data_IF_783307625914
#
_entry.id   IF_783307625914
#
_cell.length_a   1.000
_cell.length_b   1.000
_cell.length_c   1.000
_cell.angle_alpha   90.00
_cell.angle_beta   90.00
_cell.angle_gamma   90.00
#
_symmetry.space_group_name_H-M   'P 1'
#
loop_
_entity.id
_entity.type
_entity.pdbx_description
1 polymer ?
#
# COMPACT_ATOMS: atom_id res chain seq x y z
N UNK A 1 -29.77 -17.90 -8.94
CA UNK A 1 -28.54 -17.02 -8.74
C UNK A 1 -28.68 -16.66 -7.25
N UNK A 2 -27.03 -16.94 -7.22
CA UNK A 2 -26.57 -17.30 -5.66
C UNK A 2 -26.74 -16.13 -5.14
N UNK A 3 -27.30 -16.11 -3.76
CA UNK A 3 -27.44 -15.02 -2.82
C UNK A 3 -26.59 -14.98 -1.61
N UNK A 4 -26.26 -13.73 -0.75
CA UNK A 4 -26.12 -13.84 0.35
C UNK A 4 -27.05 -13.23 1.65
N UNK A 5 -27.05 -14.35 2.83
CA UNK A 5 -27.74 -13.59 3.93
C UNK A 5 -27.23 -12.01 4.18
N UNK A 6 -27.65 -11.15 3.34
CA UNK A 6 -26.95 -9.42 3.89
C UNK A 6 -27.47 -9.30 5.09
N UNK A 7 -28.71 -9.76 6.11
CA UNK A 7 -29.46 -9.41 7.56
C UNK A 7 -28.27 -9.88 8.03
N UNK A 8 -27.90 -11.43 7.66
CA UNK A 8 -26.62 -11.97 9.21
C UNK A 8 -25.37 -11.59 9.22
N UNK A 9 -25.15 -10.90 7.42
CA UNK A 9 -24.07 -10.37 7.89
C UNK A 9 -23.61 -9.05 8.30
N UNK A 10 -25.00 -8.30 7.95
CA UNK A 10 -24.63 -6.79 8.88
C UNK A 10 -24.55 -7.27 10.05
N UNK A 11 -25.47 -8.03 10.65
CA UNK A 11 -25.60 -8.41 11.87
C UNK A 11 -24.10 -8.90 12.74
N UNK A 12 -23.88 -9.65 11.67
CA UNK A 12 -21.82 -9.65 12.21
C UNK A 12 -21.03 -8.55 12.18
N UNK A 13 -21.26 -7.65 11.52
CA UNK A 13 -20.73 -5.74 11.16
C UNK A 13 -21.05 -5.52 12.60
N UNK A 14 -21.75 -5.55 13.09
CA UNK A 14 -22.51 -4.93 14.08
C UNK A 14 -22.40 -5.39 15.34
N UNK A 15 -22.28 -6.85 15.59
CA UNK A 15 -21.98 -7.28 17.05
C UNK A 15 -20.40 -7.33 16.57
N UNK A 16 -19.68 -7.06 15.78
CA UNK A 16 -18.12 -6.98 16.07
C UNK A 16 -17.83 -5.53 15.95
N UNK A 17 -18.65 -4.39 16.31
CA UNK A 17 -18.46 -3.55 16.38
C UNK A 17 -17.53 -2.66 15.16
N UNK A 18 -17.50 -2.92 14.13
CA UNK A 18 -16.96 -2.73 12.80
C UNK A 18 -17.28 -1.05 12.26
N UNK A 19 -16.72 0.20 12.63
CA UNK A 19 -17.05 1.21 11.99
C UNK A 19 -16.95 1.34 10.36
N UNK A 20 -17.52 0.45 9.75
CA UNK A 20 -16.29 0.81 8.23
C UNK A 20 -17.36 1.78 7.46
N UNK A 21 -17.86 2.73 8.05
CA UNK A 21 -18.64 4.06 7.62
C UNK A 21 -17.56 5.37 7.94
N UNK A 22 -16.95 5.41 8.72
CA UNK A 22 -15.69 6.12 9.01
C UNK A 22 -15.57 7.49 8.25
N UNK A 23 -15.76 7.18 7.39
CA UNK A 23 -15.05 8.06 6.27
C UNK A 23 -16.41 8.49 4.79
N UNK A 24 -16.66 9.34 4.05
CA UNK A 24 -17.77 9.77 2.87
C UNK A 24 -17.80 8.82 2.46
N UNK A 25 -16.32 8.23 1.59
CA UNK A 25 -16.22 7.41 0.56
C UNK A 25 -17.22 5.79 0.97
N UNK A 26 -16.64 5.45 2.04
CA UNK A 26 -17.03 4.31 2.55
C UNK A 26 -18.34 4.09 2.51
N UNK A 27 -19.05 5.28 3.53
CA UNK A 27 -20.32 5.50 3.64
C UNK A 27 -21.70 5.48 2.26
N UNK A 28 -20.51 6.39 1.36
CA UNK A 28 -21.77 6.65 0.48
C UNK A 28 -21.15 5.17 -0.63
N UNK A 29 -20.80 4.64 -1.06
CA UNK A 29 -20.32 3.05 -1.37
C UNK A 29 -21.20 1.81 -0.36
N UNK A 30 -21.14 2.56 1.02
CA UNK A 30 -21.82 1.41 1.25
C UNK A 30 -23.77 1.99 0.65
N UNK A 31 -23.82 3.37 0.58
CA UNK A 31 -25.21 3.41 0.52
C UNK A 31 -25.64 3.10 -1.12
N UNK A 32 -24.65 2.90 -1.77
CA UNK A 32 -25.45 2.93 -3.49
C UNK A 32 -25.30 1.22 -3.39
N UNK A 33 -24.21 0.27 -2.74
CA UNK A 33 -24.09 -1.07 -2.67
C UNK A 33 -25.41 -1.47 -1.86
N UNK A 34 -25.79 -1.47 -1.19
CA UNK A 34 -27.19 -1.76 -0.16
C UNK A 34 -28.39 -1.18 -0.87
N UNK A 35 -28.57 -0.12 -1.33
CA UNK A 35 -29.54 0.33 -2.26
C UNK A 35 -29.96 -0.24 -3.47
N UNK A 36 -28.76 -1.56 -4.13
CA UNK A 36 -29.62 -2.38 -4.81
C UNK A 36 -30.00 -3.51 -4.27
N UNK A 37 -30.49 -3.83 -2.98
CA UNK A 37 -31.82 -4.19 -2.55
C UNK A 37 -32.78 -3.93 -2.24
N UNK A 38 -33.01 -2.64 -2.88
CA UNK A 38 -34.02 -1.42 -2.84
C UNK A 38 -34.47 -1.42 -1.52
N UNK A 39 -35.43 -0.89 -0.66
CA UNK A 39 -35.69 -0.57 0.06
C UNK A 39 -35.61 -0.90 1.58
N UNK A 40 -35.26 -2.51 1.30
CA UNK A 40 -35.09 -3.24 2.05
C UNK A 40 -33.34 -3.55 2.25
N UNK A 41 -32.47 -2.40 1.80
CA UNK A 41 -31.15 -2.56 1.86
C UNK A 41 -31.22 -1.24 3.22
N UNK A 42 -32.47 -0.74 3.40
CA UNK A 42 -32.30 0.57 3.96
C UNK A 42 -32.53 0.37 5.41
N UNK A 43 -32.98 -0.79 6.04
CA UNK A 43 -32.44 -1.01 7.87
C UNK A 43 -30.94 -1.46 7.83
N UNK A 44 -30.44 -2.05 6.89
CA UNK A 44 -29.26 -2.70 6.95
C UNK A 44 -28.20 -1.88 6.62
N UNK A 45 -28.36 -0.46 6.28
CA UNK A 45 -27.52 0.75 5.87
C UNK A 45 -27.40 1.44 7.02
N UNK A 46 -28.83 1.61 7.78
CA UNK A 46 -28.96 2.38 8.89
C UNK A 46 -28.01 1.86 10.00
N UNK A 47 -28.34 0.15 10.30
CA UNK A 47 -27.40 -0.69 11.36
C UNK A 47 -25.81 -0.32 11.36
N UNK A 48 -25.12 -0.14 10.58
CA UNK A 48 -23.96 -0.15 9.99
C UNK A 48 -23.48 1.22 10.59
N UNK A 49 -24.43 2.38 9.99
CA UNK A 49 -24.48 4.08 9.90
C UNK A 49 -24.31 4.52 11.41
N UNK A 50 -25.06 3.46 12.16
CA UNK A 50 -25.21 3.91 13.90
C UNK A 50 -23.78 3.78 14.81
N UNK A 51 -22.87 2.90 13.96
CA UNK A 51 -22.00 2.36 14.32
C UNK A 51 -20.62 3.75 14.70
N UNK A 52 -20.95 4.83 14.09
CA UNK A 52 -20.24 5.80 13.84
C UNK A 52 -20.44 6.82 14.26
N UNK A 53 -19.28 8.01 15.02
CA UNK A 53 -20.25 8.56 15.83
C UNK A 53 -20.58 10.03 15.29
N UNK A 54 -20.27 10.58 14.01
CA UNK A 54 -20.95 11.42 12.99
C UNK A 54 -22.51 10.79 12.80
N UNK A 55 -23.01 10.08 13.22
CA UNK A 55 -24.26 9.16 12.56
C UNK A 55 -25.52 10.65 13.19
N UNK A 56 -26.48 10.74 11.50
CA UNK A 56 -27.22 11.39 11.51
C UNK A 56 -28.54 10.97 10.78
N UNK A 57 -29.91 10.75 11.89
CA UNK A 57 -30.73 9.64 11.41
C UNK A 57 -31.60 10.34 9.46
N UNK A 58 -31.06 11.86 9.86
CA UNK A 58 -32.18 12.82 8.81
C UNK A 58 -30.99 12.76 7.42
N UNK A 59 -29.74 12.79 7.79
CA UNK A 59 -28.44 12.68 6.19
C UNK A 59 -28.76 11.15 6.31
N UNK A 60 -28.39 10.20 6.92
CA UNK A 60 -28.56 9.21 6.77
C UNK A 60 -29.82 8.40 5.66
N UNK A 61 -30.97 8.75 5.71
CA UNK A 61 -31.92 8.55 5.38
C UNK A 61 -31.79 9.29 3.92
N UNK A 62 -31.74 10.49 3.74
CA UNK A 62 -31.46 11.06 2.79
C UNK A 62 -30.37 10.41 1.88
N UNK A 63 -29.58 10.48 2.50
CA UNK A 63 -28.35 9.32 1.34
C UNK A 63 -28.86 8.48 0.61
N UNK A 64 -29.42 7.40 1.98
CA UNK A 64 -30.33 6.21 1.09
C UNK A 64 -30.93 6.06 -0.05
N UNK A 65 -32.00 7.43 0.19
CA UNK A 65 -33.20 7.38 -0.53
C UNK A 65 -32.94 8.10 -1.74
N UNK A 66 -31.73 8.98 -1.84
CA UNK A 66 -31.00 9.30 -2.99
C UNK A 66 -30.37 8.03 -3.57
N UNK A 67 -29.02 7.81 -3.10
CA UNK A 67 -28.86 6.14 -3.67
C UNK A 67 -29.50 5.01 -4.41
N UNK A 68 -31.00 5.27 -4.10
CA UNK A 68 -32.54 4.60 -4.77
C UNK A 68 -32.38 5.08 -6.13
N UNK A 69 -32.31 6.38 -6.19
CA UNK A 69 -32.88 7.44 -7.54
C UNK A 69 -31.44 7.39 -8.27
N UNK A 70 -30.53 7.33 -7.73
CA UNK A 70 -29.35 7.83 -8.98
C UNK A 70 -29.08 6.13 -9.56
N UNK A 71 -28.75 6.54 -10.81
CA UNK A 71 -28.31 5.03 -11.23
C UNK A 71 -27.41 4.34 -10.72
N UNK A 72 -27.61 2.83 -10.68
CA UNK A 72 -26.37 1.85 -10.03
C UNK A 72 -25.06 1.86 -10.50
N UNK A 73 -24.34 2.52 -10.06
CA UNK A 73 -22.91 2.05 -10.59
C UNK A 73 -22.24 1.23 -9.33
N UNK A 74 -22.79 0.74 -8.65
CA UNK A 74 -21.69 0.21 -7.25
C UNK A 74 -22.68 -1.37 -7.38
N UNK A 75 -22.60 -2.14 -7.13
CA UNK A 75 -23.06 -3.35 -6.60
C UNK A 75 -22.87 -3.82 -5.27
N UNK A 76 -23.63 -4.87 -5.19
CA UNK A 76 -23.80 -6.05 -3.70
C UNK A 76 -22.18 -6.26 -3.72
N UNK A 77 -21.59 -6.83 -4.44
CA UNK A 77 -20.48 -7.60 -4.76
C UNK A 77 -19.34 -6.67 -3.46
N UNK A 78 -19.34 -5.07 -3.92
CA UNK A 78 -19.07 -3.74 -3.14
C UNK A 78 -18.83 -4.29 -1.86
N UNK A 79 -20.21 -4.18 -1.40
CA UNK A 79 -20.62 -4.56 -0.17
C UNK A 79 -19.77 -5.57 0.75
N UNK A 80 -20.15 -6.76 -0.38
CA UNK A 80 -19.24 -8.13 0.50
C UNK A 80 -17.74 -7.65 0.30
N UNK A 81 -17.14 -6.91 -0.74
CA UNK A 81 -16.16 -6.45 -0.65
C UNK A 81 -15.21 -5.64 0.73
N UNK A 82 -16.33 -4.62 0.48
CA UNK A 82 -16.10 -3.83 2.21
C UNK A 82 -16.17 -4.95 3.59
N UNK A 83 -16.94 -5.87 3.32
CA UNK A 83 -16.95 -6.58 4.80
C UNK A 83 -15.62 -7.60 4.66
N UNK A 84 -14.78 -8.42 3.64
CA UNK A 84 -13.60 -9.04 4.14
C UNK A 84 -12.57 -7.87 4.16
N UNK A 85 -12.39 -6.35 3.60
CA UNK A 85 -11.42 -5.68 4.12
C UNK A 85 -11.43 -5.17 5.59
N UNK A 86 -12.58 -5.56 6.37
CA UNK A 86 -12.33 -5.52 7.59
C UNK A 86 -12.36 -6.71 8.66
N UNK A 87 -11.94 -7.90 7.49
CA UNK A 87 -11.65 -8.88 8.05
C UNK A 87 -12.98 -9.89 8.61
N UNK A 88 -13.75 -9.53 7.47
CA UNK A 88 -15.48 -10.46 8.43
C UNK A 88 -15.31 -11.70 7.31
N UNK A 89 -15.24 -13.09 7.46
CA UNK A 89 -15.42 -14.07 6.87
C UNK A 89 -17.11 -14.08 5.85
N UNK A 90 -17.18 -13.91 4.69
CA UNK A 90 -18.39 -13.19 4.37
C UNK A 90 -18.69 -14.55 3.34
N UNK A 91 -18.36 -15.51 3.10
CA UNK A 91 -18.60 -17.27 2.70
C UNK A 91 -19.48 -17.87 3.69
N UNK A 92 -19.49 -17.44 5.39
CA UNK A 92 -20.37 -18.00 6.06
C UNK A 92 -21.71 -17.46 6.02
N UNK A 93 -21.98 -16.18 4.80
CA UNK A 93 -23.62 -16.06 5.06
C UNK A 93 -23.84 -16.61 3.31
N UNK A 94 -23.19 -17.22 2.58
CA UNK A 94 -23.79 -17.23 1.05
C UNK A 94 -24.55 -18.68 1.12
N UNK A 95 -25.54 -18.27 0.76
CA UNK A 95 -26.93 -18.88 0.38
C UNK A 95 -27.17 -19.79 -0.90
N UNK A 96 -27.06 -21.23 -0.74
CA UNK A 96 -26.90 -21.36 -2.32
C UNK A 96 -28.66 -22.18 -2.43
N UNK A 97 -28.80 -22.48 -4.03
CA UNK A 97 -30.58 -22.09 -3.76
C UNK A 97 -31.25 -23.35 -3.09
N UNK A 98 -32.39 -22.90 -1.94
CA UNK A 98 -33.57 -23.13 -1.79
C UNK A 98 -33.29 -24.99 -1.06
N UNK A 99 -33.16 -24.76 0.17
CA UNK A 99 -33.64 -25.98 0.76
C UNK A 99 -33.57 -24.99 2.57
N UNK A 100 -34.22 -25.11 3.26
CA UNK A 100 -34.93 -24.47 4.70
C UNK A 100 -34.23 -26.06 4.82
N UNK A 101 -33.44 -25.91 5.91
CA UNK A 101 -32.92 -27.05 6.54
C UNK A 101 -32.69 -26.29 7.85
N UNK A 102 -33.72 -27.07 8.80
CA UNK A 102 -33.72 -27.13 9.99
C UNK A 102 -32.11 -27.61 10.84
N UNK A 103 -31.99 -26.58 11.78
CA UNK A 103 -30.47 -26.61 12.41
C UNK A 103 -30.07 -27.92 12.45
N UNK A 104 -28.86 -28.22 11.86
CA UNK A 104 -27.95 -29.25 12.40
C UNK A 104 -27.53 -29.28 13.42
N UNK A 105 -27.72 -29.71 14.87
CA UNK A 105 -27.00 -29.70 15.61
C UNK A 105 -25.32 -30.07 15.11
N UNK A 106 -24.70 -29.92 14.77
CA UNK A 106 -23.77 -30.64 13.86
C UNK A 106 -22.21 -30.23 14.98
N UNK A 107 -22.47 -32.02 15.65
CA UNK A 107 -21.00 -32.03 16.24
C UNK A 107 -19.74 -30.98 15.91
N UNK A 108 -18.89 -30.81 16.92
CA UNK A 108 -18.10 -30.06 16.57
C UNK A 108 -16.85 -30.51 16.67
N UNK A 109 -17.36 -31.26 15.03
CA UNK A 109 -15.61 -31.19 13.87
C UNK A 109 -15.22 -29.79 14.12
N UNK A 110 -14.38 -29.46 15.08
CA UNK A 110 -12.93 -28.22 15.40
C UNK A 110 -12.89 -28.43 13.44
N UNK A 111 -13.25 -27.12 13.01
CA UNK A 111 -13.26 -27.12 11.59
C UNK A 111 -11.04 -26.72 11.88
N UNK A 112 -10.69 -27.79 11.15
CA UNK A 112 -9.24 -27.77 10.89
C UNK A 112 -9.05 -26.30 10.11
N UNK A 113 -9.18 -25.15 10.83
CA UNK A 113 -8.04 -24.26 10.66
C UNK A 113 -7.23 -24.23 9.44
N UNK A 114 -7.91 -24.03 7.87
CA UNK A 114 -6.11 -23.93 7.33
C UNK A 114 -5.71 -22.64 7.51
N UNK A 115 -4.58 -22.96 8.68
CA UNK A 115 -3.78 -21.93 8.70
C UNK A 115 -3.43 -21.03 7.59
N UNK A 116 -3.96 -20.12 7.32
CA UNK A 116 -3.43 -19.20 6.44
C UNK A 116 -1.79 -18.86 6.62
N UNK A 117 -0.79 -19.69 5.55
CA UNK A 117 0.43 -19.54 5.68
C UNK A 117 0.34 -18.00 4.25
N UNK A 118 1.68 -17.27 5.33
CA UNK A 118 1.86 -16.11 4.62
C UNK A 118 2.52 -16.98 2.90
N UNK A 119 2.45 -16.09 1.93
CA UNK A 119 2.66 -16.26 0.83
C UNK A 119 4.31 -16.27 0.68
N UNK A 120 4.98 -17.38 0.26
CA UNK A 120 6.35 -17.51 -0.19
C UNK A 120 6.22 -17.72 -1.33
N UNK A 121 7.20 -16.78 -2.60
CA UNK A 121 7.18 -16.98 -3.99
C UNK A 121 8.97 -17.51 -4.04
N UNK A 122 9.02 -18.67 -4.95
CA UNK A 122 10.39 -19.03 -5.13
C UNK A 122 11.23 -18.11 -5.65
N UNK A 123 12.09 -18.22 -4.83
CA UNK A 123 13.33 -17.45 -5.08
C UNK A 123 13.69 -16.90 -6.04
N UNK A 124 13.56 -18.13 -7.26
CA UNK A 124 14.15 -18.30 -8.70
C UNK A 124 13.30 -17.31 -9.57
N UNK A 125 12.07 -17.16 -9.30
CA UNK A 125 11.66 -15.71 -10.15
C UNK A 125 12.56 -14.47 -9.89
N UNK A 126 12.60 -13.93 -8.64
CA UNK A 126 13.68 -12.87 -8.84
C UNK A 126 15.05 -12.78 -9.20
N UNK A 127 15.73 -14.49 -9.39
CA UNK A 127 17.31 -14.36 -10.01
C UNK A 127 16.99 -14.54 -11.67
N UNK A 128 15.44 -15.06 -11.95
CA UNK A 128 15.60 -15.26 -13.62
C UNK A 128 14.99 -13.87 -14.30
N UNK A 129 14.69 -12.37 -13.03
CA UNK A 129 13.59 -11.67 -13.84
C UNK A 129 14.45 -11.02 -13.31
N UNK A 130 15.46 -10.69 -12.96
CA UNK A 130 16.63 -10.06 -12.64
C UNK A 130 17.29 -9.64 -13.45
N UNK A 131 16.95 -7.92 -13.57
CA UNK A 131 17.43 -6.44 -14.99
C UNK A 131 18.62 -6.76 -15.16
N UNK A 132 19.69 -7.77 -15.98
CA UNK A 132 21.28 -7.44 -15.72
C UNK A 132 21.56 -6.72 -16.67
N UNK A 133 20.53 -6.33 -17.97
CA UNK A 133 20.84 -5.13 -19.15
C UNK A 133 21.05 -4.22 -18.86
N UNK A 134 19.83 -3.90 -17.53
CA UNK A 134 19.42 -2.70 -17.23
C UNK A 134 18.61 -2.00 -18.25
N UNK A 135 17.56 -2.85 -18.73
CA UNK A 135 16.98 -2.03 -20.40
C UNK A 135 15.36 -1.82 -19.59
N UNK A 136 15.07 -2.35 -18.55
CA UNK A 136 13.02 -1.49 -18.23
C UNK A 136 13.26 -0.36 -18.52
N UNK A 137 11.64 -0.29 -18.66
CA UNK A 137 11.19 0.99 -18.51
C UNK A 137 11.77 2.24 -17.83
N UNK A 138 11.91 1.65 -16.61
CA UNK A 138 12.49 2.50 -15.49
C UNK A 138 13.86 2.81 -15.17
N UNK A 139 14.59 1.67 -15.73
CA UNK A 139 16.24 1.46 -15.36
C UNK A 139 16.36 2.31 -16.82
N UNK A 140 16.39 2.35 -18.21
CA UNK A 140 16.42 2.98 -19.48
C UNK A 140 16.26 4.53 -19.48
N UNK A 141 14.97 4.59 -18.18
CA UNK A 141 15.06 6.43 -17.92
C UNK A 141 16.26 6.79 -16.50
N UNK A 142 16.57 5.72 -15.97
CA UNK A 142 17.61 6.21 -15.18
C UNK A 142 19.10 6.18 -15.48
N UNK A 143 19.10 5.81 -16.59
CA UNK A 143 20.03 5.51 -17.86
C UNK A 143 20.24 7.04 -18.25
N UNK A 144 19.72 7.93 -19.17
CA UNK A 144 19.38 9.11 -19.19
C UNK A 144 19.65 10.00 -18.81
N UNK A 145 19.39 9.63 -17.22
CA UNK A 145 19.15 11.10 -16.02
C UNK A 145 20.44 11.56 -15.03
N UNK A 146 21.13 9.55 -14.79
CA UNK A 146 21.81 9.45 -14.15
C UNK A 146 23.19 9.37 -15.12
N UNK A 147 24.54 9.90 -15.17
CA UNK A 147 25.73 9.85 -15.86
C UNK A 147 26.66 8.94 -15.06
N UNK A 148 26.34 7.86 -14.18
CA UNK A 148 26.76 7.19 -13.76
C UNK A 148 25.80 5.39 -13.52
N UNK A 149 26.50 4.51 -15.04
CA UNK A 149 26.05 3.49 -15.23
C UNK A 149 26.29 2.37 -14.23
N UNK A 150 27.35 2.78 -13.77
CA UNK A 150 28.06 1.99 -12.91
C UNK A 150 27.06 1.75 -11.26
N UNK A 151 26.71 2.46 -10.92
CA UNK A 151 26.02 3.07 -10.10
C UNK A 151 24.49 2.53 -9.93
N UNK A 152 23.98 2.63 -10.96
CA UNK A 152 22.80 2.31 -11.70
C UNK A 152 22.90 0.79 -11.56
N UNK A 153 24.01 -0.07 -12.01
CA UNK A 153 24.01 -1.66 -12.20
C UNK A 153 24.11 -2.19 -10.60
N UNK A 154 25.39 -1.36 -9.93
CA UNK A 154 24.99 -1.76 -8.40
C UNK A 154 23.33 -1.59 -7.88
N UNK A 155 22.68 -0.60 -8.78
CA UNK A 155 21.34 -0.21 -7.67
C UNK A 155 20.33 -1.60 -7.74
N UNK A 156 20.40 -2.04 -9.50
CA UNK A 156 19.63 -2.94 -9.75
C UNK A 156 20.24 -4.29 -9.10
N UNK A 157 21.25 -4.85 -8.42
CA UNK A 157 21.76 -5.38 -8.44
C UNK A 157 21.40 -5.60 -6.65
N UNK A 158 21.31 -4.68 -5.66
CA UNK A 158 20.90 -4.14 -4.51
C UNK A 158 19.85 -4.27 -4.22
N UNK A 159 18.77 -3.90 -4.74
CA UNK A 159 17.52 -3.83 -4.87
C UNK A 159 16.71 -4.84 -5.18
N UNK A 160 17.54 -5.75 -6.30
CA UNK A 160 17.00 -7.13 -6.96
C UNK A 160 15.98 -6.45 -7.87
N UNK A 161 15.89 -5.49 -8.87
CA UNK A 161 15.34 -5.16 -10.09
C UNK A 161 15.02 -5.55 -10.43
N UNK A 162 13.41 -6.27 -10.99
CA UNK A 162 13.10 -7.21 -12.03
C UNK A 162 12.76 -6.56 -13.07
N UNK A 163 13.11 -7.04 -14.31
CA UNK A 163 12.50 -7.01 -15.51
C UNK A 163 11.06 -7.96 -16.26
N UNK A 164 10.12 -7.57 -16.77
CA UNK A 164 8.88 -8.41 -17.42
C UNK A 164 9.21 -8.10 -18.65
N UNK A 165 9.54 -9.58 -19.55
CA UNK A 165 9.03 -9.63 -20.97
C UNK A 165 9.06 -8.27 -21.68
N UNK A 166 7.93 -7.44 -21.43
CA UNK A 166 6.97 -6.39 -21.79
C UNK A 166 8.19 -5.34 -21.50
N UNK A 167 8.91 -5.87 -21.08
CA UNK A 167 10.19 -4.50 -20.58
C UNK A 167 9.87 -3.74 -19.43
N UNK A 168 8.60 -4.04 -18.46
CA UNK A 168 8.53 -3.40 -17.30
C UNK A 168 9.04 -3.73 -16.30
N UNK A 169 9.22 -2.81 -14.98
CA UNK A 169 10.27 -3.08 -14.01
C UNK A 169 9.21 -4.10 -13.18
N UNK A 170 10.22 -4.67 -12.08
CA UNK A 170 9.67 -5.35 -11.04
C UNK A 170 10.08 -5.32 -9.43
N UNK A 171 9.52 -4.52 -8.82
CA UNK A 171 9.43 -4.69 -7.71
C UNK A 171 9.34 -5.67 -6.74
N UNK A 172 10.50 -6.72 -6.00
CA UNK A 172 10.68 -7.56 -5.19
C UNK A 172 10.61 -6.89 -4.08
N UNK A 173 9.44 -7.66 -3.07
CA UNK A 173 9.81 -7.63 -1.62
C UNK A 173 9.77 -8.76 -0.85
N UNK A 174 11.39 -8.22 -0.78
CA UNK A 174 12.06 -9.91 0.36
C UNK A 174 12.25 -8.85 1.78
N UNK A 175 12.04 -10.29 2.44
CA UNK A 175 11.94 -9.99 3.51
C UNK A 175 13.34 -10.12 4.34
N UNK A 176 13.97 -9.49 5.22
CA UNK A 176 15.12 -10.21 5.90
C UNK A 176 15.84 -11.42 5.63
N UNK A 177 15.07 -12.61 6.26
CA UNK A 177 14.66 -14.00 6.26
C UNK A 177 14.94 -14.83 4.66
N UNK A 178 15.50 -13.52 3.79
CA UNK A 178 15.34 -13.99 2.28
C UNK A 178 14.31 -14.45 1.82
N UNK A 179 12.85 -14.66 2.34
CA UNK A 179 11.76 -15.08 1.60
C UNK A 179 11.33 -13.81 0.77
N UNK A 180 10.88 -14.08 -0.25
CA UNK A 180 9.79 -13.39 -1.76
C UNK A 180 8.70 -13.18 -1.21
N UNK A 181 7.94 -12.18 -0.39
CA UNK A 181 6.65 -11.87 0.24
C UNK A 181 5.65 -11.34 -1.03
N UNK A 182 6.06 -10.63 -1.93
CA UNK A 182 5.34 -9.83 -3.10
C UNK A 182 6.84 -9.32 -4.29
N UNK A 183 5.87 -9.24 -5.48
CA UNK A 183 6.05 -8.98 -6.46
C UNK A 183 5.54 -7.64 -7.09
N UNK A 184 5.84 -6.71 -6.94
CA UNK A 184 4.86 -5.85 -7.92
C UNK A 184 5.72 -5.14 -9.48
N UNK A 185 4.86 -5.55 -10.44
CA UNK A 185 4.98 -4.88 -11.87
C UNK A 185 4.66 -3.97 -12.03
N UNK A 186 5.86 -2.71 -12.53
CA UNK A 186 4.92 -1.12 -12.19
C UNK A 186 5.58 -0.95 -14.18
N UNK A 187 4.90 0.13 -14.61
CA UNK A 187 5.22 0.87 -16.06
C UNK A 187 5.71 2.09 -16.21
N UNK A 188 6.57 2.38 -16.62
CA UNK A 188 7.05 4.01 -16.83
C UNK A 188 6.94 4.37 -17.84
N UNK A 189 6.83 5.50 -18.12
CA UNK A 189 6.89 6.53 -19.68
C UNK A 189 8.56 6.73 -19.89
N UNK A 190 8.83 7.48 -20.91
CA UNK A 190 10.20 7.49 -21.46
C UNK A 190 10.28 9.10 -20.63
N UNK A 191 9.63 9.69 -20.05
CA UNK A 191 9.65 10.55 -19.20
C UNK A 191 10.26 10.61 -17.27
N UNK A 192 9.96 9.21 -17.48
CA UNK A 192 10.35 8.58 -16.35
C UNK A 192 8.84 8.45 -14.96
N UNK A 193 7.86 8.85 -15.62
CA UNK A 193 6.66 9.02 -14.93
C UNK A 193 5.89 7.59 -15.20
N UNK A 194 5.14 6.97 -13.75
CA UNK A 194 4.59 6.60 -14.05
C UNK A 194 3.41 6.61 -15.14
N UNK A 195 3.58 5.15 -16.05
CA UNK A 195 2.05 4.83 -16.55
C UNK A 195 0.96 4.75 -15.99
N UNK A 196 -0.11 5.62 -16.00
CA UNK A 196 -1.21 5.64 -15.57
C UNK A 196 -2.32 5.05 -16.32
N UNK A 197 -1.95 4.92 -17.19
CA UNK A 197 -3.07 3.50 -18.42
C UNK A 197 -3.07 2.22 -18.14
N UNK A 198 -1.87 1.88 -17.46
CA UNK A 198 -1.36 0.51 -17.04
C UNK A 198 -1.77 0.53 -15.86
N UNK A 199 -2.39 -0.71 -15.19
CA UNK A 199 -2.56 -1.07 -13.77
C UNK A 199 -1.81 -2.01 -13.14
N UNK A 200 -0.77 -1.75 -12.06
CA UNK A 200 0.25 -2.38 -11.42
C UNK A 200 -0.25 -3.96 -11.44
N UNK A 201 0.59 -5.00 -11.84
CA UNK A 201 0.20 -6.01 -11.04
C UNK A 201 1.03 -6.73 -10.08
N UNK A 202 0.18 -7.49 -9.45
CA UNK A 202 0.94 -8.41 -8.14
C UNK A 202 1.16 -9.67 -8.68
N UNK A 203 2.72 -9.89 -8.89
CA UNK A 203 3.02 -11.36 -8.83
C UNK A 203 2.76 -12.80 -8.11
N UNK A 204 2.11 -12.27 -6.74
CA UNK A 204 1.48 -13.57 -6.34
C UNK A 204 -0.01 -14.01 -6.53
N UNK A 205 -0.59 -12.52 -7.60
CA UNK A 205 -1.88 -12.95 -7.58
C UNK A 205 -1.70 -13.57 -8.97
N UNK A 206 -1.00 -12.89 -9.75
CA UNK A 206 -0.50 -13.78 -10.92
C UNK A 206 -0.42 -14.62 -11.35
N UNK A 207 0.49 -15.55 -10.52
CA UNK A 207 1.27 -17.24 -10.14
C UNK A 207 0.34 -17.66 -9.48
N UNK A 208 -0.98 -16.73 -8.53
CA UNK A 208 -2.03 -18.16 -7.78
C UNK A 208 -2.78 -18.46 -8.82
N UNK A 209 -3.43 -17.61 -10.07
CA UNK A 209 -4.21 -17.36 -11.47
C UNK A 209 -3.30 -18.87 -12.10
N UNK A 210 -2.19 -18.92 -12.41
CA UNK A 210 -1.65 -19.69 -12.87
C UNK A 210 -1.24 -21.05 -12.06
N UNK A 211 -1.70 -20.97 -11.07
CA UNK A 211 -1.53 -22.49 -10.16
C UNK A 211 -0.45 -22.94 -10.07
N UNK A 212 0.84 -21.72 -9.90
CA UNK A 212 1.63 -21.92 -9.12
C UNK A 212 2.20 -21.18 -7.91
N UNK A 213 0.89 -20.68 -7.44
CA UNK A 213 1.10 -20.63 -6.25
C UNK A 213 -0.28 -20.98 -5.55
N UNK A 214 -0.68 -20.86 -4.66
CA UNK A 214 -1.96 -21.33 -3.63
C UNK A 214 -3.25 -20.58 -3.67
N UNK A 215 -4.02 -20.53 -4.23
CA UNK A 215 -5.28 -19.84 -4.63
C UNK A 215 -5.36 -18.39 -3.07
N UNK A 216 -5.06 -18.95 -1.56
CA UNK A 216 -5.42 -18.70 -0.40
C UNK A 216 -4.14 -18.29 0.68
N UNK A 217 -3.74 -17.25 0.26
CA UNK A 217 -2.25 -16.95 1.06
C UNK A 217 -3.12 -15.44 1.67
N UNK A 218 -1.82 -15.20 3.11
CA UNK A 218 -1.72 -13.50 3.32
C UNK A 218 -0.51 -13.65 2.81
N UNK A 219 -0.56 -11.84 2.24
CA UNK A 219 0.79 -11.73 1.92
C UNK A 219 0.91 -10.65 3.34
N UNK A 220 2.50 -10.97 4.02
CA UNK A 220 3.05 -9.97 4.52
C UNK A 220 3.36 -8.87 4.51
N UNK A 221 3.57 -7.82 5.17
CA UNK A 221 3.37 -6.52 4.96
C UNK A 221 4.91 -6.04 4.82
N UNK A 222 5.47 -6.66 4.01
CA UNK A 222 6.91 -6.15 4.15
C UNK A 222 7.60 -5.00 3.49
N UNK A 223 8.16 -4.47 3.92
CA UNK A 223 8.92 -3.16 3.14
C UNK A 223 9.94 -3.76 2.05
N UNK A 224 9.72 -2.64 1.08
CA UNK A 224 11.09 -3.02 -0.22
C UNK A 224 11.91 -2.40 0.59
N UNK A 225 13.37 -3.54 0.10
CA UNK A 225 14.25 -3.15 0.52
C UNK A 225 14.25 -3.52 2.20
N UNK A 226 13.53 -4.32 2.97
CA UNK A 226 13.79 -5.26 4.11
C UNK A 226 15.05 -6.10 4.18
N UNK A 227 15.11 -7.08 3.08
CA UNK A 227 16.07 -7.54 2.63
C UNK A 227 17.27 -7.33 2.84
N UNK A 228 17.91 -5.45 2.88
CA UNK A 228 18.92 -5.24 3.27
C UNK A 228 19.69 -5.13 4.42
N UNK A 229 18.76 -5.04 5.37
CA UNK A 229 18.82 -5.15 6.69
C UNK A 229 20.18 -5.97 7.22
N UNK A 230 19.61 -7.12 6.71
CA UNK A 230 20.98 -8.75 7.10
C UNK A 230 22.19 -7.90 6.39
N UNK A 231 22.29 -7.00 5.96
CA UNK A 231 23.93 -6.79 5.55
C UNK A 231 24.71 -5.75 6.98
N UNK A 232 25.58 -6.69 7.69
CA UNK A 232 25.92 -5.63 8.16
C UNK A 232 26.52 -3.76 8.22
N UNK A 233 27.14 -3.71 7.00
CA UNK A 233 26.68 -2.44 6.67
C UNK A 233 25.91 -1.62 6.97
N UNK A 234 24.70 -2.14 7.21
CA UNK A 234 23.40 -1.31 7.32
C UNK A 234 23.11 -1.35 8.59
N UNK A 235 24.01 -1.84 9.42
CA UNK A 235 23.39 -2.37 11.05
C UNK A 235 22.93 -0.82 11.87
N UNK A 236 23.83 0.35 11.71
CA UNK A 236 24.19 1.55 12.19
C UNK A 236 23.79 2.24 10.97
N UNK A 237 22.91 2.39 10.28
CA UNK A 237 22.75 3.41 9.11
C UNK A 237 21.15 4.04 9.53
N UNK A 238 20.87 4.92 9.61
CA UNK A 238 19.31 5.76 9.45
C UNK A 238 18.94 4.87 8.06
N UNK A 239 17.68 4.90 8.45
CA UNK A 239 16.75 4.21 7.59
C UNK A 239 15.43 5.07 7.40
N UNK A 240 15.70 5.44 5.96
CA UNK A 240 14.63 6.59 5.12
C UNK A 240 13.90 5.89 5.04
N UNK A 241 12.21 6.15 4.92
CA UNK A 241 11.54 5.34 4.34
C UNK A 241 10.52 6.44 3.45
N UNK A 242 10.06 5.92 2.48
CA UNK A 242 9.32 6.85 1.12
C UNK A 242 7.68 5.89 0.91
N UNK A 243 6.64 6.60 0.23
CA UNK A 243 6.06 5.86 -0.86
C UNK A 243 6.05 4.61 -1.32
N UNK A 244 7.21 5.19 -2.55
CA UNK A 244 7.37 4.89 -3.77
C UNK A 244 8.86 4.11 -4.01
N UNK A 245 8.94 2.52 -4.43
CA UNK A 245 9.54 1.87 -4.33
C UNK A 245 10.58 2.35 -6.02
N UNK A 246 10.03 3.41 -6.96
CA UNK A 246 10.62 3.87 -7.40
C UNK A 246 11.61 5.54 -6.58
N UNK A 247 11.03 6.22 -5.78
CA UNK A 247 11.95 6.71 -4.77
C UNK A 247 12.85 6.25 -4.42
N UNK A 248 12.95 5.03 -3.55
CA UNK A 248 13.93 4.13 -2.99
C UNK A 248 14.98 4.47 -3.74
N UNK A 249 14.84 3.81 -5.66
CA UNK A 249 15.87 3.69 -6.39
C UNK A 249 16.66 5.07 -6.56
N UNK A 250 15.74 5.83 -6.92
CA UNK A 250 16.45 7.75 -7.40
C UNK A 250 17.24 7.86 -5.88
N UNK A 251 16.89 7.69 -4.47
CA UNK A 251 17.87 8.27 -3.26
C UNK A 251 18.49 7.55 -2.93
N UNK A 252 18.33 6.20 -2.90
CA UNK A 252 19.68 5.18 -2.59
C UNK A 252 21.00 5.70 -3.90
N UNK A 253 20.59 5.90 -5.11
CA UNK A 253 21.61 6.62 -6.26
C UNK A 253 22.41 7.72 -5.60
N UNK A 254 21.81 8.91 -4.82
CA UNK A 254 22.22 9.97 -4.43
C UNK A 254 22.93 9.71 -3.23
N UNK A 255 22.33 9.03 -2.34
CA UNK A 255 22.74 9.13 -0.66
C UNK A 255 22.78 7.44 -0.34
N UNK A 256 23.99 6.77 -0.33
CA UNK A 256 24.87 5.76 0.32
C UNK A 256 24.95 5.69 1.75
N UNK A 257 24.85 6.77 2.23
CA UNK A 257 25.46 7.15 3.81
C UNK A 257 23.41 6.60 4.51
N UNK A 258 22.70 6.22 4.17
CA UNK A 258 21.40 5.90 4.82
C UNK A 258 20.77 4.68 3.92
N UNK A 259 20.18 4.12 4.55
CA UNK A 259 19.14 2.73 3.87
C UNK A 259 18.13 3.53 3.38
N UNK A 260 17.42 3.09 2.40
CA UNK A 260 16.52 3.36 1.83
C UNK A 260 15.09 2.52 1.84
N UNK A 261 13.88 2.17 1.85
CA UNK A 261 12.99 2.08 2.28
C UNK A 261 11.64 2.20 1.21
N UNK A 262 10.65 1.51 1.21
CA UNK A 262 9.45 1.85 0.68
C UNK A 262 8.25 1.00 1.26
N UNK A 263 7.06 1.67 1.45
CA UNK A 263 5.82 1.45 2.01
C UNK A 263 4.80 0.80 0.63
N UNK A 264 5.37 1.07 -0.62
CA UNK A 264 4.46 1.05 -1.75
C UNK A 264 3.08 1.60 -1.58
N UNK A 265 2.59 2.25 -1.28
CA UNK A 265 1.39 3.17 -1.27
C UNK A 265 1.55 3.89 0.35
N UNK A 266 1.04 5.25 0.33
CA UNK A 266 0.88 6.35 1.34
C UNK A 266 -0.34 5.67 2.56
N UNK A 267 -0.81 4.77 2.26
CA UNK A 267 -1.88 3.98 3.50
C UNK A 267 -0.88 2.72 4.02
N UNK A 268 0.49 2.85 3.18
CA UNK A 268 0.85 1.69 4.25
C UNK A 268 2.18 1.52 5.27
N UNK A 269 1.92 2.62 6.13
CA UNK A 269 2.40 2.87 7.49
C UNK A 269 2.41 1.77 8.56
N UNK A 270 2.07 0.86 8.52
CA UNK A 270 1.20 0.18 9.11
C UNK A 270 2.43 -0.92 10.37
N UNK A 271 2.02 -0.96 11.72
CA UNK A 271 2.38 -1.46 12.42
C UNK A 271 3.35 -2.46 12.17
N UNK A 272 2.81 -3.44 11.74
CA UNK A 272 3.67 -4.76 11.17
C UNK A 272 4.31 -4.66 9.38
N UNK A 273 4.29 -3.62 9.23
CA UNK A 273 5.40 -3.49 7.75
C UNK A 273 6.65 -2.97 8.55
N UNK A 274 6.72 -1.48 9.72
CA UNK A 274 7.27 -1.18 10.38
C UNK A 274 8.02 -2.17 11.36
N UNK A 275 7.77 -3.48 11.60
CA UNK A 275 7.82 -4.14 12.71
C UNK A 275 9.68 -4.38 12.38
N UNK A 276 9.98 -4.65 11.44
CA UNK A 276 11.30 -4.70 10.72
C UNK A 276 12.11 -3.32 11.11
N UNK A 277 12.21 -2.41 10.98
CA UNK A 277 12.80 -1.37 12.03
C UNK A 277 12.62 -1.24 13.35
N UNK A 278 11.92 -1.92 13.42
CA UNK A 278 11.98 -1.18 15.33
C UNK A 278 12.75 -0.61 15.92
N UNK A 279 13.82 -1.34 16.06
CA UNK A 279 14.88 -0.89 16.47
C UNK A 279 15.82 0.34 16.10
N UNK A 280 15.30 0.62 14.81
CA UNK A 280 16.64 1.44 14.63
C UNK A 280 16.14 2.75 14.36
N UNK A 281 16.98 3.83 13.24
CA UNK A 281 16.34 5.17 13.70
C UNK A 281 15.99 5.15 12.11
N UNK A 282 15.02 6.14 12.48
CA UNK A 282 13.88 6.08 10.99
C UNK A 282 13.61 7.26 10.97
N UNK A 283 13.63 7.89 9.17
CA UNK A 283 13.22 9.04 9.07
C UNK A 283 12.35 8.92 7.99
N UNK A 284 11.34 9.10 7.76
CA UNK A 284 9.96 9.07 6.76
C UNK A 284 10.18 10.55 6.40
N UNK A 285 9.43 9.93 4.77
CA UNK A 285 9.65 10.79 3.84
C UNK A 285 8.63 11.10 3.00
N UNK A 286 7.11 11.52 3.60
CA UNK A 286 6.00 11.85 3.09
C UNK A 286 5.94 12.22 1.35
N UNK A 287 4.94 12.25 0.74
CA UNK A 287 5.07 12.98 -0.40
C UNK A 287 4.38 13.96 -0.24
N UNK A 288 4.01 14.89 -0.91
CA UNK A 288 3.52 16.68 -1.14
C UNK A 288 1.84 15.89 -1.30
N UNK A 289 0.76 17.07 -0.81
CA UNK A 289 -0.47 17.31 -0.96
C UNK A 289 -0.56 18.52 -0.87
N UNK A 290 -2.06 19.03 -1.37
CA UNK A 290 -2.35 20.58 -1.64
C UNK A 290 -2.77 20.78 -0.01
N UNK A 291 -2.95 19.95 0.99
CA UNK A 291 -3.13 20.78 2.13
C UNK A 291 -2.29 20.19 3.04
N UNK A 292 -0.97 19.38 3.02
CA UNK A 292 0.03 19.00 3.75
C UNK A 292 -1.03 17.78 4.51
N UNK A 293 -1.71 16.99 4.41
CA UNK A 293 -2.75 16.59 5.01
C UNK A 293 -1.72 15.22 5.21
N UNK A 294 -0.47 14.39 3.90
CA UNK A 294 0.21 13.37 4.03
C UNK A 294 1.06 13.50 4.97
N UNK A 295 1.60 14.48 5.03
CA UNK A 295 2.91 14.62 5.95
C UNK A 295 2.08 14.75 7.47
N UNK A 296 0.41 15.32 8.13
CA UNK A 296 0.10 15.41 8.82
C UNK A 296 0.14 13.73 9.41
N UNK A 297 -0.76 13.05 8.33
CA UNK A 297 -0.79 12.02 8.64
C UNK A 297 0.45 11.06 8.91
N UNK A 298 1.24 11.04 8.52
CA UNK A 298 2.62 10.16 8.39
C UNK A 298 2.84 10.31 9.98
N UNK A 299 3.41 12.12 10.66
CA UNK A 299 3.55 12.85 11.68
C UNK A 299 2.97 12.49 13.00
N UNK A 300 1.46 12.20 12.18
CA UNK A 300 0.46 11.41 13.73
C UNK A 300 0.93 10.23 13.84
N UNK A 301 0.73 9.45 13.41
CA UNK A 301 1.27 8.09 12.91
C UNK A 301 3.06 7.69 13.53
N UNK A 302 4.12 8.51 13.45
CA UNK A 302 4.89 8.51 13.87
C UNK A 302 5.10 8.72 15.57
N UNK A 303 4.04 9.79 15.58
CA UNK A 303 3.70 9.94 17.42
C UNK A 303 3.43 9.05 18.03
N UNK A 304 2.81 8.10 17.58
CA UNK A 304 1.69 6.96 18.00
C UNK A 304 2.39 5.52 17.82
N UNK A 305 3.54 5.34 17.03
CA UNK A 305 4.15 4.56 16.99
C UNK A 305 5.67 5.15 18.11
N UNK A 306 6.42 5.81 18.18
CA UNK A 306 7.17 6.40 18.95
C UNK A 306 6.64 6.09 20.66
N UNK A 307 5.37 6.80 20.75
CA UNK A 307 4.76 6.25 22.30
C UNK A 307 4.56 4.55 22.22
N UNK A 308 5.09 4.23 21.44
CA UNK A 308 5.15 2.44 21.77
C UNK A 308 6.66 1.94 21.42
N UNK A 309 7.43 2.86 21.87
CA UNK A 309 9.14 2.25 22.06
C UNK A 309 9.37 2.28 20.77
N UNK A 310 9.26 3.03 19.43
CA UNK A 310 9.73 3.14 17.95
C UNK A 310 10.89 4.48 18.28
N UNK A 311 11.65 4.70 17.03
CA UNK A 311 12.46 5.80 17.37
C UNK A 311 12.36 6.47 15.50
N UNK A 312 11.45 6.92 15.58
CA UNK A 312 10.63 7.44 14.14
C UNK A 312 10.80 9.22 14.27
N UNK A 313 11.80 9.93 13.22
CA UNK A 313 11.45 10.95 13.09
C UNK A 313 10.47 11.22 11.84
N UNK A 314 10.04 12.42 10.83
CA UNK A 314 9.15 13.05 9.88
C UNK A 314 9.92 14.20 9.53
N UNK A 315 10.70 14.18 7.80
CA UNK A 315 11.45 14.94 7.47
C UNK A 315 9.90 16.13 6.94
N UNK A 316 10.23 17.27 6.97
CA UNK A 316 9.09 18.61 6.82
C UNK A 316 10.08 19.00 5.23
N UNK A 317 11.10 18.74 5.21
CA UNK A 317 11.58 18.98 3.97
C UNK A 317 10.91 19.38 3.11
N UNK A 318 9.76 18.47 2.30
CA UNK A 318 8.76 18.87 1.05
C UNK A 318 7.61 19.70 1.29
N UNK A 319 7.37 19.96 2.63
CA UNK A 319 6.23 20.97 3.43
C UNK A 319 6.86 22.41 3.20
N UNK A 320 8.66 22.33 3.31
CA UNK A 320 8.99 23.64 3.65
C UNK A 320 9.75 24.15 2.18
N UNK A 321 9.74 23.50 1.33
CA UNK A 321 10.68 23.60 0.22
C UNK A 321 9.49 23.49 -0.98
N UNK A 322 8.62 22.64 -1.10
CA UNK A 322 7.55 22.47 -2.58
C UNK A 322 7.26 23.62 -2.40
N UNK A 323 6.68 24.22 -4.28
CA UNK A 323 6.11 25.31 -4.50
C UNK A 323 4.43 24.98 -4.26
N UNK A 324 3.25 26.04 -4.82
CA UNK A 324 1.80 25.24 -4.60
C UNK A 324 1.78 24.58 -5.42
N UNK A 325 2.53 24.29 -7.05
CA UNK A 325 2.19 23.91 -8.37
C UNK A 325 2.56 22.50 -7.93
N UNK A 326 3.62 22.21 -7.32
CA UNK A 326 4.15 20.68 -6.96
C UNK A 326 3.20 20.39 -6.13
N UNK A 327 3.02 21.12 -5.04
CA UNK A 327 1.86 20.34 -3.95
C UNK A 327 0.65 19.82 -4.56
N UNK A 328 0.48 20.82 -5.58
CA UNK A 328 -0.43 20.22 -6.68
C UNK A 328 -0.47 18.83 -7.48
N UNK A 329 0.77 18.87 -7.68
CA UNK A 329 1.44 17.67 -8.47
C UNK A 329 1.53 16.57 -7.71
N UNK A 330 1.24 16.66 -6.29
CA UNK A 330 2.16 15.48 -5.48
C UNK A 330 3.17 14.88 -6.00
N UNK A 331 4.28 15.96 -5.54
CA UNK A 331 5.59 15.09 -5.95
C UNK A 331 5.85 14.76 -4.75
N UNK A 332 7.16 14.02 -4.69
CA UNK A 332 8.01 13.14 -3.43
C UNK A 332 9.57 14.06 -3.79
N UNK A 333 10.21 13.10 -2.97
CA UNK A 333 11.85 13.85 -2.89
C UNK A 333 12.85 12.99 -4.17
N UNK A 334 12.12 12.73 -5.08
CA UNK A 334 12.62 12.34 -5.76
C UNK A 334 12.50 12.47 -7.25
N UNK A 335 11.10 13.46 -7.49
CA UNK A 335 11.05 14.06 -8.61
C UNK A 335 11.79 15.41 -7.88
N UNK A 336 12.39 16.12 -6.97
CA UNK A 336 13.46 17.09 -6.72
C UNK A 336 14.68 16.64 -6.75
N UNK A 337 15.13 15.45 -6.64
CA UNK A 337 16.56 14.88 -7.05
C UNK A 337 16.67 14.60 -8.96
N UNK A 338 15.58 14.32 -9.39
CA UNK A 338 15.65 13.80 -10.90
C UNK A 338 15.67 15.06 -11.86
N UNK A 339 14.56 16.25 -11.15
CA UNK A 339 14.87 17.69 -11.39
C UNK A 339 16.17 18.42 -11.40
N UNK A 340 16.91 17.83 -10.22
CA UNK A 340 18.41 18.64 -10.32
C UNK A 340 19.26 17.76 -10.86
N UNK A 341 19.34 16.35 -10.91
CA UNK A 341 19.66 15.59 -11.94
C UNK A 341 19.50 15.75 -13.44
N UNK A 342 18.79 16.38 -13.79
CA UNK A 342 18.25 16.40 -15.14
C UNK A 342 18.79 18.11 -15.79
N UNK A 343 18.95 18.95 -14.27
CA UNK A 343 19.40 20.36 -14.73
C UNK A 343 20.73 20.52 -14.32
N UNK A 344 21.57 19.60 -14.33
CA UNK A 344 22.98 19.51 -13.89
C UNK A 344 22.76 20.34 -12.75
N UNK A 345 22.04 20.70 -11.45
CA UNK A 345 22.35 20.79 -10.22
C UNK A 345 22.43 20.10 -9.18
N UNK A 346 22.58 20.59 -7.95
CA UNK A 346 22.48 19.77 -6.90
C UNK A 346 21.95 20.36 -6.02
N UNK A 347 21.12 21.42 -5.75
CA UNK A 347 20.50 22.12 -5.18
C UNK A 347 19.88 21.43 -3.95
N UNK A 348 18.82 20.56 -4.26
CA UNK A 348 18.14 19.79 -3.28
C UNK A 348 19.30 18.50 -3.02
N UNK A 349 19.66 18.28 -3.58
CA UNK A 349 20.74 16.76 -3.40
C UNK A 349 21.58 17.74 -2.04
N UNK A 350 22.13 18.52 -2.34
CA UNK A 350 22.94 18.73 -1.28
C UNK A 350 22.73 19.11 -0.24
N UNK A 351 21.33 19.93 -0.26
CA UNK A 351 20.04 20.03 1.18
C UNK A 351 19.73 18.68 1.77
N UNK A 352 19.32 18.13 1.06
CA UNK A 352 18.81 16.64 1.63
C UNK A 352 20.25 15.90 2.15
N UNK A 353 21.41 15.86 1.28
CA UNK A 353 22.21 15.00 1.83
C UNK A 353 22.61 15.77 3.41
N UNK A 354 22.87 17.30 3.47
CA UNK A 354 22.95 17.80 5.33
C UNK A 354 22.32 17.69 6.16
N UNK A 355 20.98 17.50 5.76
CA UNK A 355 19.85 17.43 6.51
C UNK A 355 20.12 15.64 6.84
N UNK A 356 20.73 14.79 6.12
CA UNK A 356 20.69 13.41 6.17
C UNK A 356 22.15 13.09 7.23
N UNK A 357 23.09 13.99 7.23
CA UNK A 357 24.19 13.84 8.32
C UNK A 357 23.85 14.69 9.39
N UNK A 358 22.98 15.20 9.68
CA UNK A 358 22.41 16.20 11.15
C UNK A 358 23.21 17.63 10.81
N UNK A 359 23.40 18.13 9.91
CA UNK A 359 24.31 19.72 9.85
C UNK A 359 22.84 20.96 9.46
N UNK A 360 21.80 20.15 9.42
CA UNK A 360 20.75 21.05 9.38
C UNK A 360 19.75 20.58 10.66
N UNK A 361 20.61 20.73 11.40
CA UNK A 361 19.76 21.49 12.92
C UNK A 361 19.57 22.77 12.86
N UNK A 362 18.77 23.42 12.77
CA UNK A 362 18.28 24.96 13.45
C UNK A 362 17.54 25.95 11.95
N UNK A 363 16.48 25.71 12.87
CA UNK A 363 15.67 27.37 13.11
C UNK A 363 14.07 26.71 14.32
#
# INVERSE_FOLDING_TARGET
>A
MDKFDYQALVNEVVFRNINMFDNFDNWTKGAFALSTLGEDGRPLFKSISKLSSKYNEAENNRKFSNALHTGKTVGLASFIYMCREYGIDTNRFYVKDGVECAQPVANIATPKTKKESYVNIPYEYVKRSLDRYCCSDFVSFLKRVVANDDAIVEIVNTYQLGITRAGHIIYWYVDEGNIVRMGKVMSYNSDGRRDKSSTPLSIPKELAKRGKLPTYYVLRKTLFGEHLLRNPQNANKTICIVESEKTVVVCSLCFQSVLWMATGSKGNLQDERLSAVKNSKVLLFPDTDVDGQTYRQWWKRARELNAAGWNIQVSDYLELFATAEERMAKIDIADLILDDLAQHKNRHIEAIADMLQGKLCGS
#
